data_IF_185660033242
#
_entry.id   IF_185660033242
#
_cell.length_a   1.000
_cell.length_b   1.000
_cell.length_c   1.000
_cell.angle_alpha   90.00
_cell.angle_beta   90.00
_cell.angle_gamma   90.00
#
_symmetry.space_group_name_H-M   'P 1'
#
loop_
_entity.id
_entity.type
_entity.pdbx_description
1 polymer ?
#
# COMPACT_ATOMS: atom_id res chain seq x y z
N UNK A 1 7.18 -47.95 -30.28
CA UNK A 1 5.60 -48.79 -30.15
C UNK A 1 5.04 -47.01 -29.57
N UNK A 2 3.73 -46.96 -30.26
CA UNK A 2 3.07 -45.72 -29.57
C UNK A 2 2.40 -45.64 -28.24
N UNK A 3 2.21 -45.53 -27.94
CA UNK A 3 1.57 -45.30 -25.74
C UNK A 3 0.46 -44.89 -26.50
N UNK A 4 -1.10 -45.57 -26.57
CA UNK A 4 -1.94 -45.22 -26.40
C UNK A 4 -2.54 -44.24 -25.15
N UNK A 5 -2.71 -43.15 -25.92
CA UNK A 5 -3.13 -42.55 -24.79
C UNK A 5 -5.18 -43.01 -24.21
N UNK A 6 -5.00 -43.43 -23.11
CA UNK A 6 -6.58 -43.48 -23.07
C UNK A 6 -7.55 -42.54 -23.00
N UNK A 7 -8.61 -43.16 -23.24
CA UNK A 7 -9.97 -42.17 -23.58
C UNK A 7 -10.29 -41.59 -22.30
N UNK A 8 -10.09 -40.37 -22.74
CA UNK A 8 -10.41 -39.26 -21.20
C UNK A 8 -12.11 -39.99 -20.75
N UNK A 9 -12.59 -39.77 -19.70
CA UNK A 9 -13.89 -40.41 -19.31
C UNK A 9 -14.40 -39.28 -19.61
N UNK A 10 -15.66 -39.56 -20.34
CA UNK A 10 -16.63 -38.42 -20.97
C UNK A 10 -17.14 -37.21 -19.73
N UNK A 11 -17.14 -38.28 -18.39
CA UNK A 11 -17.57 -37.02 -17.59
C UNK A 11 -16.68 -36.17 -17.24
N UNK A 12 -14.91 -36.53 -17.23
CA UNK A 12 -14.28 -35.53 -16.26
C UNK A 12 -13.89 -34.77 -17.55
N UNK A 13 -14.20 -35.35 -18.80
CA UNK A 13 -14.25 -34.22 -19.98
C UNK A 13 -15.29 -33.35 -19.97
N UNK A 14 -16.35 -33.49 -19.37
CA UNK A 14 -17.38 -32.38 -19.08
C UNK A 14 -17.21 -31.50 -17.93
N UNK A 15 -16.56 -32.40 -16.87
CA UNK A 15 -16.35 -31.61 -15.62
C UNK A 15 -14.97 -30.60 -15.95
N UNK A 16 -14.05 -30.75 -16.39
CA UNK A 16 -12.96 -29.98 -16.78
C UNK A 16 -13.67 -28.95 -18.11
N UNK A 17 -14.36 -28.83 -19.06
CA UNK A 17 -15.24 -27.88 -19.50
C UNK A 17 -15.91 -26.93 -18.85
N UNK A 18 -16.59 -27.18 -17.75
CA UNK A 18 -17.53 -26.72 -17.08
C UNK A 18 -16.48 -25.85 -15.96
N UNK A 19 -15.22 -26.75 -15.31
CA UNK A 19 -14.13 -25.39 -14.76
C UNK A 19 -13.58 -24.40 -15.21
N UNK A 20 -13.54 -24.92 -16.77
CA UNK A 20 -13.12 -23.62 -17.79
C UNK A 20 -13.57 -22.83 -18.17
N UNK A 21 -15.23 -22.71 -18.08
CA UNK A 21 -16.16 -21.38 -18.23
C UNK A 21 -16.31 -20.84 -17.40
N UNK A 22 -16.41 -21.51 -16.03
CA UNK A 22 -16.79 -20.71 -14.57
C UNK A 22 -15.49 -19.85 -14.13
N UNK A 23 -14.22 -20.63 -15.01
CA UNK A 23 -13.39 -19.65 -14.78
C UNK A 23 -13.14 -18.55 -15.57
N UNK A 24 -13.73 -18.79 -16.81
CA UNK A 24 -13.59 -17.84 -17.82
C UNK A 24 -14.98 -16.77 -17.83
N UNK A 25 -15.68 -16.87 -17.16
CA UNK A 25 -16.88 -16.21 -16.57
C UNK A 25 -16.50 -15.62 -15.64
N UNK A 26 -15.56 -16.04 -14.79
CA UNK A 26 -14.91 -15.05 -13.40
C UNK A 26 -13.82 -14.38 -13.78
N UNK A 27 -13.44 -14.69 -14.49
CA UNK A 27 -12.01 -13.85 -15.14
C UNK A 27 -12.91 -12.92 -15.96
N UNK A 28 -13.62 -12.77 -17.00
CA UNK A 28 -14.55 -11.75 -17.99
C UNK A 28 -14.87 -10.87 -16.73
N UNK A 29 -16.02 -11.48 -15.57
CA UNK A 29 -16.66 -10.50 -14.94
C UNK A 29 -15.56 -9.47 -13.77
N UNK A 30 -14.45 -9.98 -13.53
CA UNK A 30 -13.40 -9.39 -12.53
C UNK A 30 -12.51 -8.03 -13.50
N UNK A 31 -12.13 -8.68 -14.83
CA UNK A 31 -11.39 -7.78 -15.84
C UNK A 31 -12.30 -6.20 -16.16
N UNK A 32 -13.83 -6.50 -16.18
CA UNK A 32 -14.38 -5.35 -16.22
C UNK A 32 -14.39 -4.81 -14.99
N UNK A 33 -14.12 -4.72 -14.09
CA UNK A 33 -13.78 -4.20 -12.37
C UNK A 33 -12.50 -3.27 -12.72
N UNK A 34 -12.97 -1.81 -12.95
CA UNK A 34 -11.77 -0.80 -12.48
C UNK A 34 -11.07 -1.08 -11.51
N UNK A 35 -9.93 -0.91 -10.98
CA UNK A 35 -8.88 -1.51 -10.16
C UNK A 35 -8.96 -2.58 -9.45
N UNK A 36 -9.27 -3.97 -10.40
CA UNK A 36 -9.01 -5.26 -9.82
C UNK A 36 -7.83 -5.91 -10.68
N UNK A 37 -6.87 -6.04 -10.18
CA UNK A 37 -5.51 -6.64 -10.44
C UNK A 37 -5.88 -8.31 -10.26
N UNK A 38 -5.96 -8.84 -11.50
CA UNK A 38 -6.03 -10.71 -11.58
C UNK A 38 -4.47 -11.59 -11.78
N UNK A 39 -4.32 -12.31 -10.58
CA UNK A 39 -3.82 -13.22 -10.93
C UNK A 39 -4.16 -14.09 -11.15
N UNK A 40 -3.42 -14.64 -12.43
CA UNK A 40 -3.97 -16.18 -13.49
C UNK A 40 -2.44 -16.40 -13.92
N UNK A 41 -3.02 -18.11 -14.08
CA UNK A 41 -1.77 -18.68 -13.97
C UNK A 41 -1.13 -18.95 -15.55
N UNK A 42 -0.15 -18.67 -16.55
CA UNK A 42 0.20 -17.85 -17.22
C UNK A 42 0.22 -19.16 -18.31
N UNK A 43 0.27 -20.39 -18.29
CA UNK A 43 0.13 -21.30 -18.92
C UNK A 43 -1.74 -22.40 -18.76
N UNK A 44 -2.52 -21.63 -17.98
CA UNK A 44 -3.72 -22.44 -18.02
C UNK A 44 -4.73 -21.03 -18.12
N UNK A 45 -4.56 -19.49 -17.66
CA UNK A 45 -5.21 -18.25 -17.40
C UNK A 45 -6.23 -19.24 -16.46
N UNK A 46 -6.27 -20.10 -15.69
CA UNK A 46 -6.62 -20.05 -14.35
C UNK A 46 -6.76 -18.82 -13.63
N UNK A 47 -7.59 -18.35 -12.69
CA UNK A 47 -7.76 -17.56 -11.99
C UNK A 47 -7.00 -17.99 -10.71
N UNK A 48 -5.85 -17.73 -10.11
CA UNK A 48 -5.43 -17.52 -8.50
C UNK A 48 -5.65 -16.95 -7.58
N UNK A 49 -5.71 -15.72 -7.67
CA UNK A 49 -6.10 -14.74 -6.77
C UNK A 49 -6.09 -13.15 -7.72
N UNK A 50 -7.79 -12.42 -7.09
CA UNK A 50 -7.80 -11.24 -7.54
C UNK A 50 -7.62 -10.25 -6.08
N UNK A 51 -7.10 -9.05 -6.52
CA UNK A 51 -6.95 -7.98 -5.85
C UNK A 51 -7.47 -6.64 -5.69
N UNK A 52 -8.30 -6.09 -5.16
CA UNK A 52 -8.41 -4.77 -5.47
C UNK A 52 -7.21 -3.63 -5.56
N UNK A 53 -6.69 -3.05 -6.08
CA UNK A 53 -5.92 -2.16 -6.49
C UNK A 53 -6.15 -0.84 -5.39
N UNK A 54 -4.85 -0.47 -4.43
CA UNK A 54 -5.21 0.59 -3.94
C UNK A 54 -5.43 1.92 -4.94
N UNK A 55 -5.41 3.42 -4.06
CA UNK A 55 -5.35 4.07 -5.32
C UNK A 55 -4.21 4.55 -5.81
N UNK A 56 -3.07 3.92 -4.97
CA UNK A 56 -1.42 4.22 -5.34
C UNK A 56 -0.95 3.53 -6.53
N UNK A 57 -1.02 2.36 -6.33
CA UNK A 57 -1.22 0.96 -6.98
C UNK A 57 -1.92 1.03 -8.50
N UNK A 58 -2.98 2.35 -8.48
CA UNK A 58 -4.02 2.56 -9.62
C UNK A 58 -3.54 3.49 -10.48
N UNK A 59 -2.94 4.97 -9.62
CA UNK A 59 -2.45 6.13 -10.29
C UNK A 59 -1.27 5.89 -10.65
N UNK A 60 -0.42 5.43 -9.69
CA UNK A 60 1.44 5.17 -10.01
C UNK A 60 1.19 3.83 -10.51
N UNK A 61 0.29 3.31 -11.52
CA UNK A 61 1.05 1.93 -12.36
C UNK A 61 1.71 1.94 -13.26
N UNK A 62 2.27 3.26 -13.71
CA UNK A 62 3.24 3.59 -14.55
C UNK A 62 4.89 3.14 -14.10
N UNK A 63 5.62 3.09 -14.84
CA UNK A 63 7.29 3.19 -14.45
C UNK A 63 7.87 4.21 -14.22
N UNK A 64 6.81 5.38 -14.79
CA UNK A 64 7.61 6.41 -14.81
C UNK A 64 6.90 7.15 -13.17
N UNK A 65 6.41 6.31 -12.21
CA UNK A 65 5.90 6.71 -10.99
C UNK A 65 6.33 5.51 -10.10
N UNK A 66 7.75 4.79 -10.61
CA UNK A 66 7.51 3.85 -9.81
C UNK A 66 8.63 4.58 -8.31
N UNK A 67 9.60 5.63 -8.72
CA UNK A 67 9.89 6.18 -7.49
C UNK A 67 8.88 6.93 -6.71
N UNK A 68 8.29 7.37 -6.87
CA UNK A 68 7.22 7.72 -6.13
C UNK A 68 5.93 6.60 -5.39
N UNK A 69 5.73 5.53 -6.19
CA UNK A 69 5.24 4.46 -5.50
C UNK A 69 5.80 3.68 -4.40
N UNK A 70 7.35 3.74 -4.86
CA UNK A 70 8.08 3.66 -3.49
C UNK A 70 8.59 4.42 -2.59
N UNK A 71 8.35 5.67 -2.29
CA UNK A 71 8.32 6.76 -1.77
C UNK A 71 6.95 6.26 -0.46
N UNK A 72 5.67 5.87 -1.16
CA UNK A 72 4.28 5.99 -0.47
C UNK A 72 4.50 4.93 0.54
N UNK A 73 5.71 3.64 -0.14
CA UNK A 73 5.39 2.02 0.28
C UNK A 73 6.52 2.95 1.89
N UNK A 74 7.26 3.44 1.45
CA UNK A 74 8.52 3.87 2.58
C UNK A 74 7.49 4.47 3.68
N UNK A 75 6.47 5.76 3.16
CA UNK A 75 5.91 6.54 4.44
C UNK A 75 4.80 5.21 5.19
N UNK A 76 4.37 4.37 4.33
CA UNK A 76 3.40 3.42 5.25
C UNK A 76 4.24 2.54 6.00
N UNK A 77 5.36 2.15 5.70
CA UNK A 77 6.21 1.84 6.58
C UNK A 77 6.77 2.51 7.80
N UNK A 78 7.06 3.55 7.70
CA UNK A 78 6.98 4.57 8.97
C UNK A 78 6.30 4.60 9.57
N UNK A 79 4.68 4.50 9.50
CA UNK A 79 3.87 5.31 9.90
C UNK A 79 3.55 3.22 10.76
N UNK A 80 4.01 2.45 10.66
CA UNK A 80 3.44 1.00 10.93
C UNK A 80 4.82 0.87 12.36
N UNK A 81 5.95 1.37 11.51
CA UNK A 81 7.03 1.39 12.37
C UNK A 81 6.90 2.16 13.85
N UNK A 82 6.43 3.43 13.73
CA UNK A 82 5.90 4.06 14.85
C UNK A 82 4.67 3.78 15.11
N UNK A 83 3.90 3.31 15.07
CA UNK A 83 2.97 2.76 15.36
C UNK A 83 2.74 1.30 16.50
N UNK A 84 4.13 0.96 16.37
CA UNK A 84 4.63 -0.41 17.00
C UNK A 84 3.67 -1.27 16.46
N UNK A 85 3.15 -1.04 15.00
CA UNK A 85 2.70 -3.04 14.39
C UNK A 85 3.63 -3.39 14.20
N UNK A 86 5.06 -3.49 13.73
CA UNK A 86 6.02 -4.28 13.36
C UNK A 86 6.83 -4.83 14.37
N UNK A 87 6.49 -4.57 16.08
CA UNK A 87 6.91 -4.98 16.81
C UNK A 87 6.97 -6.75 17.20
N UNK A 88 7.81 -7.82 17.29
CA UNK A 88 7.78 -8.76 17.49
C UNK A 88 7.09 -9.29 18.93
N UNK A 89 6.60 -8.11 19.63
CA UNK A 89 6.13 -8.70 21.00
C UNK A 89 4.61 -8.35 21.32
N UNK A 90 3.77 -8.85 20.89
CA UNK A 90 2.09 -8.98 20.77
C UNK A 90 1.52 -9.51 22.16
N UNK A 91 2.40 -9.75 23.17
CA UNK A 91 2.00 -9.93 24.57
C UNK A 91 1.57 -9.12 25.56
N UNK A 92 0.63 -8.71 26.48
CA UNK A 92 0.54 -7.33 27.09
C UNK A 92 1.34 -7.69 28.09
N UNK A 93 1.31 -9.05 28.76
CA UNK A 93 2.20 -9.51 29.75
C UNK A 93 4.15 -9.32 29.62
N UNK A 94 4.08 -9.11 28.85
CA UNK A 94 5.84 -8.24 28.99
C UNK A 94 6.33 -7.22 29.04
N UNK A 95 6.29 -6.40 29.89
CA UNK A 95 6.90 -5.06 29.82
C UNK A 95 8.78 -5.42 30.28
N UNK A 96 9.25 -5.39 28.90
CA UNK A 96 11.04 -5.13 29.33
C UNK A 96 10.95 -4.31 30.08
N UNK A 97 11.84 -4.47 31.07
CA UNK A 97 12.59 -2.62 31.08
C UNK A 97 13.53 -3.17 30.27
N UNK A 98 13.61 -2.64 28.58
CA UNK A 98 14.61 -2.65 27.90
C UNK A 98 15.25 -1.15 28.35
N UNK A 99 16.74 -1.20 27.92
CA UNK A 99 17.87 -0.35 28.27
C UNK A 99 18.12 0.49 26.80
N UNK A 100 17.07 -0.12 25.78
CA UNK A 100 17.19 0.10 24.65
C UNK A 100 15.53 1.27 24.73
N UNK A 101 15.51 2.38 24.86
CA UNK A 101 14.39 3.48 24.55
C UNK A 101 13.65 3.84 25.72
N UNK A 102 12.52 4.21 25.94
CA UNK A 102 12.34 5.10 27.23
C UNK A 102 11.84 3.71 28.50
N UNK A 103 12.31 3.46 29.67
CA UNK A 103 12.30 1.75 30.44
C UNK A 103 11.01 2.11 30.84
N UNK A 104 10.45 0.82 30.53
CA UNK A 104 9.12 0.17 31.04
C UNK A 104 7.71 1.02 30.07
N UNK A 105 7.94 1.30 29.14
CA UNK A 105 7.28 1.63 27.96
C UNK A 105 8.01 0.42 26.94
N UNK A 106 6.89 0.16 26.07
CA UNK A 106 7.31 -0.56 24.90
C UNK A 106 7.49 0.04 23.43
N UNK A 107 8.22 0.93 23.88
CA UNK A 107 8.83 1.92 22.65
C UNK A 107 10.40 1.89 22.28
N UNK A 108 10.45 1.09 21.29
CA UNK A 108 11.35 0.81 20.41
C UNK A 108 12.54 1.84 20.24
N UNK A 109 13.66 1.62 19.98
CA UNK A 109 14.41 2.95 19.22
C UNK A 109 14.42 3.20 17.67
N UNK A 110 13.58 2.34 17.21
CA UNK A 110 13.08 2.60 16.00
C UNK A 110 11.95 3.05 15.64
N UNK A 111 10.57 3.20 16.73
CA UNK A 111 9.53 3.61 16.86
C UNK A 111 10.29 5.17 17.30
N UNK A 112 11.30 5.89 17.85
CA UNK A 112 11.20 6.90 18.01
C UNK A 112 12.05 7.28 16.90
N UNK A 113 12.83 6.70 16.15
CA UNK A 113 13.67 7.51 14.90
C UNK A 113 12.56 7.71 13.70
N UNK A 114 11.53 6.22 13.56
CA UNK A 114 10.29 6.44 12.55
C UNK A 114 9.48 7.41 12.79
N UNK A 115 9.16 7.94 14.30
CA UNK A 115 8.39 9.23 14.67
C UNK A 115 9.18 10.50 14.43
N UNK A 116 10.13 10.21 14.11
CA UNK A 116 10.94 11.79 14.08
C UNK A 116 11.10 12.03 12.49
N UNK A 117 10.88 11.22 12.05
CA UNK A 117 11.11 11.04 10.69
C UNK A 117 9.33 11.71 10.00
N UNK A 118 8.58 11.17 10.86
CA UNK A 118 7.42 11.29 10.41
C UNK A 118 6.63 12.50 10.69
N UNK A 119 7.36 13.28 11.75
CA UNK A 119 7.64 14.57 12.71
C UNK A 119 8.23 15.68 10.82
N UNK A 120 9.27 15.00 10.02
CA UNK A 120 9.81 15.92 9.02
C UNK A 120 8.71 15.51 8.22
N UNK A 121 8.55 14.64 8.23
CA UNK A 121 7.00 14.30 6.29
C UNK A 121 6.09 15.42 6.76
N UNK A 122 5.35 15.70 8.18
CA UNK A 122 4.17 16.38 8.02
C UNK A 122 4.63 17.75 7.98
N UNK A 123 5.60 18.03 8.66
CA UNK A 123 6.45 19.40 8.46
C UNK A 123 6.94 19.92 7.03
N UNK A 124 7.26 19.10 6.47
CA UNK A 124 7.91 19.25 5.09
C UNK A 124 6.85 19.54 3.78
N UNK A 125 5.56 18.56 3.77
CA UNK A 125 4.61 18.61 2.82
C UNK A 125 3.55 19.97 3.02
N UNK A 126 3.11 20.13 1.91
CA UNK A 126 1.76 21.55 2.18
C UNK A 126 0.74 20.20 3.46
N UNK A 127 0.09 21.26 4.48
CA UNK A 127 -0.59 20.77 4.80
C UNK A 127 -2.27 20.00 4.42
N UNK A 128 -2.42 19.64 3.01
CA UNK A 128 -3.19 19.30 2.52
C UNK A 128 -2.34 18.12 1.84
N UNK A 129 -1.57 18.08 1.49
CA UNK A 129 -1.02 16.63 1.31
C UNK A 129 -0.45 15.93 2.07
N UNK A 130 -0.18 16.04 3.27
CA UNK A 130 0.06 15.49 4.29
C UNK A 130 -0.95 14.55 5.36
N UNK A 131 -1.85 15.46 4.91
CA UNK A 131 -3.51 14.65 5.94
C UNK A 131 -4.23 14.19 4.45
N UNK A 132 -3.63 14.50 3.52
CA UNK A 132 -4.45 13.08 2.25
C UNK A 132 -3.73 12.27 2.11
N UNK A 133 -1.94 11.80 2.57
CA UNK A 133 -1.43 10.70 2.45
C UNK A 133 -1.64 9.71 3.40
N UNK A 134 -2.14 11.20 4.65
CA UNK A 134 -2.10 10.22 6.23
C UNK A 134 -3.51 9.74 5.84
N UNK A 135 -4.01 10.49 5.63
CA UNK A 135 -5.83 9.86 5.56
C UNK A 135 -6.04 8.66 4.47
N UNK A 136 -5.57 8.52 3.63
CA UNK A 136 -5.66 7.33 2.29
C UNK A 136 -4.30 6.12 3.22
N UNK A 137 -3.67 6.36 3.62
CA UNK A 137 -2.41 5.17 3.73
C UNK A 137 -3.22 4.79 5.66
N UNK A 138 -4.40 5.32 5.74
CA UNK A 138 -4.95 4.54 7.12
C UNK A 138 -6.01 3.27 6.79
N UNK A 139 -4.94 2.46 7.73
CA UNK A 139 -5.70 0.86 7.83
C UNK A 139 -7.34 1.09 7.75
N UNK A 140 -7.84 0.93 6.80
CA UNK A 140 -9.46 0.90 6.69
C UNK A 140 -9.38 -0.04 5.45
N UNK A 141 -10.39 -1.03 5.47
CA UNK A 141 -10.71 -1.85 3.70
C UNK A 141 -11.58 -1.10 3.60
N UNK A 142 -12.34 -0.52 3.67
CA UNK A 142 -13.33 0.81 3.13
C UNK A 142 -12.50 2.19 2.37
N UNK A 143 -11.23 2.19 2.54
CA UNK A 143 -10.49 3.02 1.93
C UNK A 143 -10.37 2.80 0.92
N UNK A 144 -9.99 1.47 0.20
CA UNK A 144 -9.48 1.27 -0.99
C UNK A 144 -10.70 1.03 -2.21
N UNK A 145 -11.85 1.37 -1.50
CA UNK A 145 -13.60 1.46 -2.00
C UNK A 145 -13.99 3.37 -2.02
N UNK A 146 -13.03 4.31 -1.38
CA UNK A 146 -13.35 5.38 -1.19
C UNK A 146 -12.57 6.28 -1.05
N UNK A 147 -11.14 6.00 -2.00
CA UNK A 147 -10.01 6.89 -1.67
C UNK A 147 -10.43 8.54 -2.51
N UNK A 148 -11.48 8.69 -3.52
CA UNK A 148 -12.02 9.72 -4.18
C UNK A 148 -12.61 10.93 -3.07
N UNK A 149 -13.33 10.06 -2.22
CA UNK A 149 -14.16 11.21 -1.21
C UNK A 149 -13.58 11.25 -0.04
N UNK A 150 -12.15 10.53 -0.30
CA UNK A 150 -11.16 11.29 0.81
C UNK A 150 -10.61 12.76 0.35
N UNK A 151 -10.29 12.49 -1.16
CA UNK A 151 -9.29 13.11 -2.21
C UNK A 151 -10.31 14.54 -1.89
N UNK A 152 -11.52 14.05 -2.38
CA UNK A 152 -13.15 15.34 -2.68
C UNK A 152 -13.00 15.88 -0.85
N UNK A 153 -12.76 15.51 -0.18
CA UNK A 153 -13.24 16.24 1.83
C UNK A 153 -11.61 17.01 1.62
N UNK A 154 -10.20 15.88 1.47
CA UNK A 154 -9.43 17.33 2.02
C UNK A 154 -8.75 18.17 0.52
N UNK A 155 -9.04 18.12 -0.51
CA UNK A 155 -8.41 19.30 -1.54
C UNK A 155 -9.89 19.36 -2.44
N UNK A 156 -11.29 19.21 -2.16
CA UNK A 156 -11.80 19.64 -3.00
C UNK A 156 -12.02 19.60 -4.40
N UNK A 157 -11.32 18.48 -4.82
CA UNK A 157 -11.31 17.98 -6.40
C UNK A 157 -12.25 17.13 -6.76
N UNK A 158 -13.25 17.45 -7.45
CA UNK A 158 -14.76 16.77 -7.36
C UNK A 158 -14.43 16.20 -8.90
N UNK A 159 -13.57 16.51 -9.99
CA UNK A 159 -13.58 15.27 -10.94
C UNK A 159 -12.40 14.52 -10.98
N UNK A 160 -12.77 13.03 -11.43
CA UNK A 160 -11.94 12.00 -11.45
C UNK A 160 -10.06 12.31 -11.75
N UNK A 161 -10.16 13.33 -13.10
CA UNK A 161 -8.60 13.61 -13.11
C UNK A 161 -7.77 14.62 -12.31
N UNK A 162 -8.90 15.50 -11.33
CA UNK A 162 -8.20 16.50 -11.20
C UNK A 162 -7.52 15.80 -9.18
N UNK A 163 -8.48 14.54 -9.13
CA UNK A 163 -8.57 13.81 -7.94
C UNK A 163 -7.33 12.78 -8.07
N UNK A 164 -7.45 12.55 -9.16
CA UNK A 164 -5.59 11.66 -9.61
C UNK A 164 -4.39 12.49 -9.83
N UNK A 165 -5.17 13.85 -10.04
CA UNK A 165 -3.55 14.73 -10.05
C UNK A 165 -2.70 14.84 -8.76
N UNK A 166 -4.13 15.03 -7.99
CA UNK A 166 -3.55 15.38 -6.29
C UNK A 166 -2.85 14.55 -5.68
N UNK A 167 -3.41 13.30 -5.70
CA UNK A 167 -2.74 12.13 -5.64
C UNK A 167 -1.13 12.37 -5.82
N UNK A 168 -0.91 12.43 -7.39
CA UNK A 168 -0.08 12.38 -7.88
C UNK A 168 0.96 13.09 -7.48
N UNK A 169 0.48 14.80 -7.17
CA UNK A 169 1.32 15.95 -6.43
C UNK A 169 1.99 15.71 -5.13
N UNK A 170 0.89 15.16 -4.44
CA UNK A 170 1.26 14.59 -3.38
C UNK A 170 2.24 13.83 -2.84
N UNK A 171 2.27 12.28 -3.56
CA UNK A 171 3.56 11.52 -3.93
C UNK A 171 4.64 11.80 -4.64
N UNK A 172 4.78 13.36 -5.09
CA UNK A 172 5.68 13.56 -5.92
C UNK A 172 6.46 14.22 -4.63
N UNK A 173 5.80 15.09 -3.74
CA UNK A 173 6.26 15.58 -2.95
C UNK A 173 6.60 14.96 -1.82
N UNK A 174 6.30 13.77 -1.54
CA UNK A 174 6.94 12.92 -0.75
C UNK A 174 7.77 12.14 -1.14
N UNK A 175 7.99 11.62 -2.08
CA UNK A 175 9.35 11.67 -3.20
C UNK A 175 11.00 12.14 -2.73
N UNK A 176 10.39 13.77 -2.81
CA UNK A 176 11.59 14.77 -2.76
C UNK A 176 11.55 14.80 -1.02
N UNK A 177 10.52 14.40 -0.04
CA UNK A 177 10.76 14.80 1.23
C UNK A 177 11.68 13.29 1.60
N UNK A 178 11.26 11.83 0.48
CA UNK A 178 12.07 10.82 1.34
C UNK A 178 14.08 10.95 0.64
N UNK A 179 14.01 11.87 -0.22
CA UNK A 179 15.33 11.99 -0.67
C UNK A 179 15.99 12.83 0.09
N UNK A 180 15.21 13.97 0.84
CA UNK A 180 16.36 14.27 2.02
C UNK A 180 15.88 14.47 2.80
N UNK A 181 15.15 13.12 3.69
CA UNK A 181 14.93 12.96 4.99
C UNK A 181 15.94 13.19 5.83
N UNK A 182 17.04 12.40 5.34
CA UNK A 182 18.49 12.17 6.58
C UNK A 182 19.04 13.75 6.86
N UNK A 183 19.14 14.70 5.87
CA UNK A 183 19.45 16.36 6.25
C UNK A 183 18.15 17.20 7.04
N UNK A 184 16.85 16.87 6.50
CA UNK A 184 15.54 17.17 7.35
C UNK A 184 15.65 17.03 8.57
N UNK A 185 15.98 15.87 8.56
CA UNK A 185 15.77 14.96 10.30
C UNK A 185 17.05 15.57 10.77
N UNK A 186 18.25 15.81 10.31
CA UNK A 186 19.36 16.53 11.08
C UNK A 186 19.49 18.18 11.28
N UNK A 187 18.50 18.99 10.18
CA UNK A 187 18.09 20.36 10.55
C UNK A 187 17.00 20.39 11.67
N UNK A 188 16.51 19.81 11.54
CA UNK A 188 15.08 19.92 12.93
C UNK A 188 15.82 19.75 14.35
N UNK A 189 16.91 18.58 14.53
CA UNK A 189 17.41 18.07 15.30
C UNK A 189 18.10 19.38 15.54
N UNK A 190 19.09 19.90 15.19
CA UNK A 190 19.97 21.44 15.32
C UNK A 190 18.90 22.47 15.91
N UNK A 191 17.94 22.31 15.08
CA UNK A 191 16.99 23.72 15.47
C UNK A 191 16.11 23.61 16.86
N UNK A 192 15.77 22.36 17.55
CA UNK A 192 15.52 22.28 18.62
C UNK A 192 16.56 22.49 20.02
N UNK A 193 17.58 22.17 19.53
CA UNK A 193 18.86 21.99 20.33
C UNK A 193 19.57 23.56 20.43
N UNK A 194 19.25 24.06 19.84
CA UNK A 194 19.39 25.69 19.63
C UNK A 194 18.28 27.01 20.73
#
# INVERSE_FOLDING_TARGET
MAKRKKPTDPQDAARHRREREENRQEVERLSVQEGVALNLEPRTKRLLSARRLDCFALLLKDDAHAEARSAVNWLEELIRDASGENTQERRPDFIRASCEGAPGQNVTQRMIEASRTLEVVEASLRPWEARLLFELLRPDEALITRWRDVVKRVTTATTPQRQGERVIVACESLMWVRQNAVALVKQRQEARAA
#
